data_IF_777872106971
#
_entry.id   IF_777872106971
#
_cell.length_a   1.000
_cell.length_b   1.000
_cell.length_c   1.000
_cell.angle_alpha   90.00
_cell.angle_beta   90.00
_cell.angle_gamma   90.00
#
_symmetry.space_group_name_H-M   'P 1'
#
loop_
_entity.id
_entity.type
_entity.pdbx_description
1 polymer ?
#
# COMPACT_ATOMS: atom_id res chain seq x y z
N UNK A 1 11.08 3.14 5.27
CA UNK A 1 9.69 2.12 6.28
C UNK A 1 9.44 0.45 5.27
N UNK A 2 9.03 1.13 4.05
CA UNK A 2 8.82 -0.18 3.26
C UNK A 2 9.98 -0.29 2.49
N UNK A 3 11.21 -0.41 2.65
CA UNK A 3 12.77 -0.56 1.81
C UNK A 3 12.92 -1.91 1.06
N UNK A 4 12.44 -2.81 1.63
CA UNK A 4 11.99 -4.30 1.08
C UNK A 4 11.51 -4.57 0.28
N UNK A 5 9.89 -3.53 -0.19
CA UNK A 5 8.77 -4.10 -0.56
C UNK A 5 9.34 -3.54 -1.48
N UNK A 6 8.74 -5.06 -2.99
CA UNK A 6 8.44 -4.99 -3.76
C UNK A 6 7.13 -4.35 -4.58
N UNK A 7 7.12 -3.64 -5.32
CA UNK A 7 6.36 -2.62 -5.47
C UNK A 7 5.69 -3.04 -7.05
N UNK A 8 4.79 -3.30 -7.12
CA UNK A 8 3.76 -3.91 -8.51
C UNK A 8 2.86 -3.02 -8.79
N UNK A 9 2.76 -2.52 -10.31
CA UNK A 9 1.33 -1.63 -10.31
C UNK A 9 0.15 -2.25 -11.17
N UNK A 10 -0.58 -2.24 -10.56
CA UNK A 10 -2.07 -3.08 -10.65
C UNK A 10 -3.41 -1.98 -11.57
N UNK A 11 -4.49 -2.44 -11.66
CA UNK A 11 -5.28 -1.53 -12.49
C UNK A 11 -6.00 -0.52 -11.02
N UNK A 12 -5.53 0.32 -11.51
CA UNK A 12 -6.21 2.34 -10.76
C UNK A 12 -5.17 1.93 -9.05
N UNK A 13 -4.44 1.35 -9.37
CA UNK A 13 -3.69 1.39 -8.16
C UNK A 13 -1.66 0.48 -7.84
N UNK A 14 -1.43 0.13 -6.87
CA UNK A 14 -0.18 -0.33 -7.14
C UNK A 14 -0.28 -1.36 -5.61
N UNK A 15 0.64 -2.86 -5.62
CA UNK A 15 0.84 -3.46 -5.11
C UNK A 15 2.13 -3.42 -3.85
N UNK A 16 1.81 -3.61 -2.83
CA UNK A 16 3.08 -3.97 -2.25
C UNK A 16 3.34 -5.06 -1.73
N UNK A 17 4.57 -6.10 -1.85
CA UNK A 17 4.63 -7.19 -1.21
C UNK A 17 5.42 -7.44 -0.70
N UNK A 18 5.72 -7.57 0.83
CA UNK A 18 6.70 -7.60 1.76
C UNK A 18 6.51 -9.09 2.68
N UNK A 19 7.36 -9.47 3.65
CA UNK A 19 7.09 -10.25 4.51
C UNK A 19 6.03 -10.31 4.92
N UNK A 20 5.68 -11.11 5.21
CA UNK A 20 4.27 -11.69 6.29
C UNK A 20 4.43 -10.89 8.02
N UNK A 21 5.93 -11.29 8.28
CA UNK A 21 6.11 -10.81 9.85
C UNK A 21 5.64 -9.37 9.68
N UNK A 22 5.60 -8.35 8.80
CA UNK A 22 5.91 -6.91 8.50
C UNK A 22 3.87 -6.40 8.60
N UNK A 23 2.83 -7.25 9.11
CA UNK A 23 1.58 -7.21 9.18
C UNK A 23 1.21 -6.53 9.41
N UNK A 24 1.69 -6.35 11.03
CA UNK A 24 1.14 -5.21 12.06
C UNK A 24 1.94 -3.69 11.36
N UNK A 25 3.11 -3.52 10.99
CA UNK A 25 3.46 -2.44 10.98
C UNK A 25 2.82 -1.70 9.87
N UNK A 26 2.40 -2.74 8.73
CA UNK A 26 1.85 -2.48 7.27
C UNK A 26 0.10 -2.32 7.84
N UNK A 27 -0.38 -2.94 8.10
CA UNK A 27 -1.83 -2.89 8.63
C UNK A 27 -1.67 -0.95 9.65
N UNK A 28 -0.58 -0.89 10.68
CA UNK A 28 -0.59 0.48 11.18
C UNK A 28 -0.63 1.41 10.30
N UNK A 29 0.75 1.16 9.38
CA UNK A 29 0.40 2.13 7.97
C UNK A 29 -0.84 2.64 7.04
N UNK A 30 -1.21 1.16 6.52
CA UNK A 30 -2.43 1.57 5.71
C UNK A 30 -3.72 2.21 7.03
N UNK A 31 -3.86 1.80 8.14
CA UNK A 31 -5.14 2.49 8.72
C UNK A 31 -5.07 3.80 8.78
N UNK A 32 -3.36 4.36 9.01
CA UNK A 32 -3.40 6.02 9.15
C UNK A 32 -3.96 6.78 8.13
N UNK A 33 -3.04 6.01 7.02
CA UNK A 33 -3.22 6.78 5.78
C UNK A 33 -4.59 6.80 5.42
N UNK A 34 -5.64 5.75 5.53
CA UNK A 34 -7.43 5.72 5.29
C UNK A 34 -7.60 6.80 6.02
N UNK A 35 -6.92 7.65 7.44
CA UNK A 35 -7.85 8.40 7.92
C UNK A 35 -7.52 10.10 7.13
N UNK A 36 -6.54 9.99 6.67
CA UNK A 36 -6.39 10.76 5.71
C UNK A 36 -6.83 11.07 4.30
N UNK A 37 -6.55 10.06 3.64
CA UNK A 37 -7.36 9.70 2.43
C UNK A 37 -8.06 8.43 2.26
N UNK A 38 -9.58 9.03 2.46
CA UNK A 38 -10.91 7.85 2.98
C UNK A 38 -11.43 7.40 1.82
N UNK A 39 -10.91 8.09 0.63
CA UNK A 39 -11.18 7.59 -0.54
C UNK A 39 -10.26 6.98 -1.29
N UNK A 40 -9.14 6.32 -0.93
CA UNK A 40 -7.99 5.45 -1.01
C UNK A 40 -8.91 4.17 -0.46
N UNK A 41 -8.43 2.60 -1.14
CA UNK A 41 -9.05 1.39 -1.14
C UNK A 41 -7.79 0.55 -0.41
N UNK A 42 -7.89 0.35 0.61
CA UNK A 42 -6.38 -0.92 1.02
C UNK A 42 -6.68 -2.00 1.38
N UNK A 43 -6.53 -2.99 0.99
CA UNK A 43 -6.29 -4.23 0.86
C UNK A 43 -5.29 -5.04 1.48
N UNK A 44 -5.49 -5.62 2.28
CA UNK A 44 -4.12 -6.41 2.92
C UNK A 44 -4.15 -8.10 2.72
N UNK A 45 -3.76 -8.88 1.97
CA UNK A 45 -4.03 -10.40 1.77
C UNK A 45 -2.55 -11.03 2.19
N UNK A 46 -2.68 -11.94 2.95
CA UNK A 46 -2.02 -12.80 3.48
C UNK A 46 -2.10 -14.08 2.68
N UNK A 47 -0.63 -13.99 2.30
CA UNK A 47 -0.47 -15.33 1.63
C UNK A 47 0.80 -16.00 1.60
N UNK A 48 1.02 -17.02 2.52
CA UNK A 48 2.20 -17.77 2.89
C UNK A 48 2.85 -17.18 3.95
N UNK A 49 4.14 -16.82 3.24
CA UNK A 49 4.97 -15.89 3.41
C UNK A 49 5.28 -14.47 3.65
N UNK A 50 4.07 -14.30 2.65
CA UNK A 50 4.45 -12.70 1.79
C UNK A 50 2.73 -11.79 2.09
N UNK A 51 2.95 -10.88 2.87
CA UNK A 51 1.75 -9.86 2.90
C UNK A 51 1.85 -8.87 1.62
N UNK A 52 0.69 -9.53 0.89
CA UNK A 52 0.39 -7.89 -0.11
C UNK A 52 -0.35 -6.81 0.09
N UNK A 53 0.11 -5.83 0.24
CA UNK A 53 -0.71 -4.38 0.31
C UNK A 53 -1.24 -4.10 -1.11
N UNK A 54 -2.48 -3.75 -1.53
CA UNK A 54 -2.76 -3.05 -2.49
C UNK A 54 -3.38 -1.73 -2.39
N UNK A 55 -3.33 -0.93 -2.83
CA UNK A 55 -3.78 0.05 -2.79
C UNK A 55 -4.48 0.54 -3.91
N UNK A 56 -5.71 0.96 -4.00
CA UNK A 56 -6.28 2.05 -5.09
C UNK A 56 -7.08 3.22 -4.97
N UNK A 57 -6.75 3.46 -6.13
CA UNK A 57 -7.83 5.17 -5.67
C UNK A 57 -7.85 5.69 -7.03
N UNK A 58 -8.90 6.74 -7.38
CA UNK A 58 -10.20 6.84 -8.22
C UNK A 58 -9.02 7.84 -8.99
N UNK A 59 -9.17 8.20 -10.22
CA UNK A 59 -8.49 8.50 -11.46
C UNK A 59 -7.57 9.96 -10.71
N UNK A 60 -8.17 10.70 -10.13
CA UNK A 60 -8.04 11.95 -9.35
C UNK A 60 -7.24 12.34 -8.18
N UNK A 61 -7.38 10.71 -7.92
CA UNK A 61 -6.11 10.44 -6.60
C UNK A 61 -4.90 9.67 -7.18
N UNK A 62 -4.63 8.96 -8.38
CA UNK A 62 -3.81 8.68 -8.97
C UNK A 62 -2.28 9.14 -8.83
N UNK A 63 -2.66 10.54 -8.93
CA UNK A 63 -1.19 11.15 -8.99
C UNK A 63 -0.66 11.34 -7.36
N UNK A 64 -1.48 11.30 -6.59
CA UNK A 64 -1.40 11.80 -5.32
C UNK A 64 -1.12 10.01 -4.43
N UNK A 65 -1.53 9.13 -4.96
CA UNK A 65 -0.94 7.64 -4.64
C UNK A 65 0.42 7.36 -5.39
N UNK A 66 0.82 7.73 -6.16
CA UNK A 66 2.21 7.66 -6.97
C UNK A 66 3.31 8.86 -5.85
N UNK A 67 2.73 9.84 -5.28
CA UNK A 67 3.39 10.65 -4.88
C UNK A 67 3.87 10.18 -3.68
N UNK A 68 3.05 9.62 -2.97
CA UNK A 68 2.63 9.42 -1.69
C UNK A 68 3.59 7.69 -1.45
N UNK A 69 3.84 7.24 -2.28
CA UNK A 69 4.09 6.03 -2.23
C UNK A 69 5.62 5.81 -2.95
N UNK A 70 6.07 6.61 -3.93
CA UNK A 70 7.05 6.47 -4.79
C UNK A 70 8.45 7.09 -3.73
N UNK A 71 7.84 8.11 -2.83
CA UNK A 71 9.02 9.24 -2.05
C UNK A 71 9.66 7.69 -1.18
N UNK A 72 10.98 7.82 -0.96
CA UNK A 72 11.44 7.47 0.01
C UNK A 72 11.52 8.24 1.32
N UNK A 73 10.73 6.97 2.39
CA UNK A 73 10.47 7.42 3.81
C UNK A 73 11.51 7.22 4.84
#
# INVERSE_FOLDING_TARGET
>A
MLADAVRTEIPEGLRLTVPVERVAQVAALAAAEQRWCAFFDFRLHLDGADLHLEVRAPAEGAALLDELFARPV
#
